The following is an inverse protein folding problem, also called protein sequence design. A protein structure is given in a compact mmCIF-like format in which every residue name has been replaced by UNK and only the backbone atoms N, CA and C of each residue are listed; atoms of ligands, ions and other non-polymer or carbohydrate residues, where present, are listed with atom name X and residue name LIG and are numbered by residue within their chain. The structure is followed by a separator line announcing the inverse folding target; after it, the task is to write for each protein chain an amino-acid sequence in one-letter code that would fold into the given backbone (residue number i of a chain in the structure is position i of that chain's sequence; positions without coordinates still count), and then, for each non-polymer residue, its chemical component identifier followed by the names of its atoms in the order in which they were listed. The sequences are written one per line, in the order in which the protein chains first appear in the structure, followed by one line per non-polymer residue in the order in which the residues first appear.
data_IF_310006969093
#
_entry.id   IF_310006969093
#
_cell.length_a   1.000
_cell.length_b   1.000
_cell.length_c   1.000
_cell.angle_alpha   90.00
_cell.angle_beta   90.00
_cell.angle_gamma   90.00
#
_symmetry.space_group_name_H-M   'P 1'
#
loop_
_entity.id
_entity.type
_entity.pdbx_description
1 polymer ?
2 non-polymer ?
3 non-polymer ?
4 non-polymer ?
5 non-polymer ?
6 water ?
#
# COMPACT_ATOMS: atom_id res chain seq x y z
N UNK A 1 -16.11 2.04 9.12
CA UNK A 1 -15.33 2.13 10.35
C UNK A 1 -13.83 2.26 10.05
N UNK A 2 -13.04 2.08 11.08
CA UNK A 2 -11.57 2.14 11.03
C UNK A 2 -11.02 1.15 10.01
N UNK A 3 -11.44 -0.12 10.06
CA UNK A 3 -10.85 -1.15 9.15
C UNK A 3 -11.22 -0.81 7.71
N UNK A 4 -12.46 -0.40 7.45
CA UNK A 4 -12.84 -0.02 6.08
C UNK A 4 -11.98 1.14 5.61
N UNK A 5 -11.75 2.12 6.49
CA UNK A 5 -10.96 3.33 6.18
C UNK A 5 -9.55 2.91 5.74
N UNK A 6 -8.97 1.90 6.39
CA UNK A 6 -7.62 1.35 6.02
C UNK A 6 -7.73 0.91 4.56
N UNK A 7 -8.78 0.16 4.22
CA UNK A 7 -9.00 -0.34 2.85
C UNK A 7 -9.20 0.83 1.88
N UNK A 8 -9.98 1.85 2.25
CA UNK A 8 -10.20 3.05 1.41
C UNK A 8 -8.86 3.74 1.11
N UNK A 9 -8.09 4.04 2.14
CA UNK A 9 -6.79 4.74 2.02
C UNK A 9 -5.84 3.91 1.15
N UNK A 10 -5.74 2.61 1.43
CA UNK A 10 -4.89 1.70 0.62
C UNK A 10 -5.32 1.69 -0.85
N UNK A 11 -6.59 1.85 -1.18
CA UNK A 11 -7.06 1.83 -2.58
C UNK A 11 -6.58 3.02 -3.41
N UNK A 12 -6.08 4.08 -2.78
CA UNK A 12 -5.51 5.24 -3.52
C UNK A 12 -4.39 5.83 -2.67
N UNK A 13 -3.50 4.97 -2.16
CA UNK A 13 -2.62 5.36 -1.03
C UNK A 13 -1.65 6.49 -1.41
N UNK A 14 -1.12 6.47 -2.64
CA UNK A 14 -0.13 7.49 -3.07
C UNK A 14 -0.78 8.88 -2.95
N UNK A 15 -2.02 9.02 -3.42
CA UNK A 15 -2.69 10.35 -3.46
C UNK A 15 -3.13 10.73 -2.03
N UNK A 16 -3.66 9.80 -1.24
CA UNK A 16 -4.07 10.11 0.16
C UNK A 16 -2.82 10.48 0.95
N UNK A 17 -1.73 9.75 0.76
CA UNK A 17 -0.50 9.98 1.55
C UNK A 17 0.03 11.39 1.27
N UNK A 18 0.12 11.78 -0.01
CA UNK A 18 0.65 13.10 -0.40
C UNK A 18 -0.28 14.20 0.12
N UNK A 19 -1.58 14.02 -0.06
CA UNK A 19 -2.57 15.08 0.32
C UNK A 19 -2.59 15.22 1.84
N UNK A 20 -2.52 14.12 2.59
CA UNK A 20 -2.54 14.21 4.07
C UNK A 20 -1.19 14.76 4.53
N UNK A 21 -0.09 14.32 3.94
CA UNK A 21 1.22 14.85 4.39
C UNK A 21 1.31 16.33 4.04
N UNK A 22 0.80 16.77 2.88
CA UNK A 22 0.82 18.22 2.54
C UNK A 22 -0.03 18.98 3.54
N UNK A 23 -1.18 18.44 3.93
CA UNK A 23 -2.09 19.10 4.90
C UNK A 23 -1.31 19.30 6.21
N UNK A 24 -0.54 18.27 6.60
CA UNK A 24 0.35 18.30 7.80
C UNK A 24 1.39 19.43 7.67
N UNK A 25 2.19 19.45 6.60
CA UNK A 25 3.28 20.46 6.45
C UNK A 25 2.69 21.86 6.32
N UNK A 26 1.50 22.02 5.73
CA UNK A 26 0.89 23.37 5.53
C UNK A 26 0.25 23.85 6.84
N UNK A 27 -0.36 22.94 7.59
CA UNK A 27 -0.94 23.29 8.91
C UNK A 27 0.19 23.66 9.90
N UNK A 28 1.32 22.97 9.84
CA UNK A 28 2.46 23.09 10.80
C UNK A 28 3.74 23.35 10.02
N UNK A 29 3.87 24.57 9.46
CA UNK A 29 5.00 24.87 8.60
C UNK A 29 6.36 24.58 9.24
N UNK A 30 6.49 24.76 10.56
CA UNK A 30 7.75 24.50 11.33
C UNK A 30 8.20 23.04 11.14
N UNK A 31 7.29 22.13 10.78
CA UNK A 31 7.58 20.67 10.65
C UNK A 31 8.43 20.38 9.41
N UNK A 32 8.45 21.27 8.41
CA UNK A 32 9.29 21.13 7.19
C UNK A 32 10.78 21.14 7.57
N UNK A 33 11.17 21.63 8.75
CA UNK A 33 12.60 21.65 9.16
C UNK A 33 13.15 20.21 9.19
N UNK A 34 12.34 19.25 9.66
CA UNK A 34 12.67 17.80 9.68
C UNK A 34 12.90 17.30 8.27
N UNK A 35 12.41 18.05 7.27
CA UNK A 35 12.53 17.78 5.83
C UNK A 35 12.96 19.10 5.18
N UNK A 36 14.21 19.50 5.44
CA UNK A 36 14.80 20.79 4.96
C UNK A 36 14.73 20.87 3.42
N UNK A 37 14.64 19.73 2.74
CA UNK A 37 14.60 19.62 1.25
C UNK A 37 13.22 20.00 0.71
N UNK A 38 12.22 20.20 1.59
CA UNK A 38 10.83 20.52 1.18
C UNK A 38 10.54 22.01 1.34
N UNK A 39 11.48 22.77 1.90
CA UNK A 39 11.36 24.25 2.10
C UNK A 39 11.27 24.93 0.74
N UNK A 40 10.44 25.99 0.64
CA UNK A 40 10.36 26.92 -0.50
C UNK A 40 9.73 26.29 -1.72
N UNK A 41 8.91 25.25 -1.54
CA UNK A 41 8.30 24.52 -2.69
C UNK A 41 6.80 24.37 -2.44
N UNK A 42 6.02 24.72 -3.47
CA UNK A 42 4.55 24.64 -3.49
C UNK A 42 4.17 23.17 -3.48
N UNK A 43 2.93 22.90 -3.11
CA UNK A 43 2.39 21.53 -3.14
C UNK A 43 2.73 20.82 -4.46
N UNK A 44 2.49 21.46 -5.60
CA UNK A 44 2.71 20.84 -6.94
C UNK A 44 4.19 20.53 -7.13
N UNK A 45 5.09 21.40 -6.67
CA UNK A 45 6.55 21.17 -6.78
C UNK A 45 6.93 19.93 -5.96
N UNK A 46 6.41 19.84 -4.74
CA UNK A 46 6.68 18.72 -3.83
C UNK A 46 6.22 17.41 -4.48
N UNK A 47 5.07 17.41 -5.14
CA UNK A 47 4.47 16.21 -5.77
C UNK A 47 5.22 15.85 -7.06
N UNK A 48 6.31 16.58 -7.33
CA UNK A 48 7.24 16.34 -8.47
C UNK A 48 8.65 16.02 -7.95
N UNK A 49 8.87 16.02 -6.64
CA UNK A 49 10.13 15.55 -6.03
C UNK A 49 10.02 14.06 -5.70
N UNK A 50 10.87 13.28 -6.38
CA UNK A 50 11.01 11.81 -6.22
C UNK A 50 10.92 11.38 -4.76
N UNK A 51 11.77 11.93 -3.90
CA UNK A 51 11.84 11.51 -2.49
C UNK A 51 10.50 11.86 -1.82
N UNK A 52 9.82 12.90 -2.27
CA UNK A 52 8.55 13.31 -1.65
C UNK A 52 7.52 12.21 -1.84
N UNK A 53 7.25 11.80 -3.06
CA UNK A 53 6.21 10.81 -3.31
C UNK A 53 6.59 9.46 -2.73
N UNK A 54 7.88 9.09 -2.88
CA UNK A 54 8.43 7.76 -2.47
C UNK A 54 8.38 7.63 -0.95
N UNK A 55 8.95 8.61 -0.24
CA UNK A 55 9.08 8.59 1.23
C UNK A 55 7.67 8.73 1.84
N UNK A 56 6.84 9.64 1.34
CA UNK A 56 5.47 9.84 1.90
C UNK A 56 4.63 8.57 1.72
N UNK A 57 4.73 7.92 0.58
CA UNK A 57 3.94 6.68 0.38
C UNK A 57 4.48 5.59 1.33
N UNK A 58 5.81 5.52 1.57
CA UNK A 58 6.37 4.48 2.48
C UNK A 58 5.91 4.77 3.90
N UNK A 59 5.81 6.03 4.28
CA UNK A 59 5.32 6.42 5.63
C UNK A 59 3.92 5.82 5.79
N UNK A 60 3.07 6.01 4.79
CA UNK A 60 1.64 5.63 4.88
C UNK A 60 1.52 4.13 4.67
N UNK A 61 2.40 3.53 3.87
CA UNK A 61 2.41 2.05 3.78
C UNK A 61 2.51 1.45 5.20
N UNK A 62 3.47 1.92 5.98
CA UNK A 62 3.73 1.39 7.33
C UNK A 62 2.63 1.87 8.27
N UNK A 63 2.14 3.09 8.07
CA UNK A 63 1.09 3.61 8.99
C UNK A 63 -0.14 2.71 8.83
N UNK A 64 -0.49 2.35 7.62
CA UNK A 64 -1.64 1.45 7.37
C UNK A 64 -1.40 0.06 7.99
N UNK A 65 -0.18 -0.48 7.92
CA UNK A 65 0.15 -1.78 8.56
C UNK A 65 -0.06 -1.68 10.08
N UNK A 66 0.44 -0.62 10.68
CA UNK A 66 0.31 -0.40 12.15
C UNK A 66 -1.17 -0.27 12.50
N UNK A 67 -1.94 0.48 11.70
CA UNK A 67 -3.40 0.64 11.89
C UNK A 67 -4.06 -0.74 11.79
N UNK A 68 -3.63 -1.54 10.82
CA UNK A 68 -4.23 -2.87 10.51
C UNK A 68 -3.95 -3.86 11.66
N UNK A 69 -2.80 -3.75 12.30
CA UNK A 69 -2.37 -4.70 13.36
C UNK A 69 -2.96 -4.24 14.70
N UNK A 70 -3.51 -3.04 14.77
CA UNK A 70 -4.08 -2.50 16.04
C UNK A 70 -5.27 -3.35 16.47
N UNK A 71 -5.61 -3.30 17.75
CA UNK A 71 -6.90 -3.78 18.29
C UNK A 71 -7.62 -2.58 18.89
N UNK A 72 -8.84 -2.30 18.41
CA UNK A 72 -9.67 -1.17 18.90
C UNK A 72 -8.83 0.12 18.87
N UNK A 73 -8.08 0.35 17.78
CA UNK A 73 -7.28 1.58 17.55
C UNK A 73 -6.12 1.65 18.54
N UNK A 74 -5.71 0.53 19.14
CA UNK A 74 -4.49 0.50 20.02
C UNK A 74 -3.42 -0.26 19.25
N UNK A 75 -2.32 0.42 18.87
CA UNK A 75 -1.26 -0.22 18.09
C UNK A 75 -0.47 -1.24 18.93
N UNK A 76 0.22 -2.14 18.26
CA UNK A 76 1.11 -3.11 18.93
C UNK A 76 2.27 -2.34 19.57
N UNK A 77 2.69 -2.74 20.76
CA UNK A 77 3.91 -2.16 21.36
C UNK A 77 5.13 -2.36 20.41
N UNK A 78 5.22 -3.51 19.76
CA UNK A 78 6.33 -3.83 18.80
C UNK A 78 6.34 -2.81 17.66
N UNK A 79 5.17 -2.37 17.18
CA UNK A 79 5.08 -1.33 16.14
C UNK A 79 5.57 0.02 16.69
N UNK A 80 5.16 0.39 17.91
CA UNK A 80 5.61 1.61 18.61
C UNK A 80 7.14 1.60 18.69
N UNK A 81 7.72 0.49 19.17
CA UNK A 81 9.18 0.33 19.36
C UNK A 81 9.91 0.53 18.01
N UNK A 82 9.43 -0.09 16.93
CA UNK A 82 10.00 0.09 15.57
C UNK A 82 10.05 1.59 15.24
N UNK A 83 8.94 2.29 15.43
CA UNK A 83 8.84 3.72 15.10
C UNK A 83 9.80 4.54 15.97
N UNK A 84 9.90 4.25 17.27
CA UNK A 84 10.84 4.99 18.18
C UNK A 84 12.28 4.69 17.76
N UNK A 85 12.59 3.43 17.45
CA UNK A 85 13.97 2.92 17.22
C UNK A 85 14.51 3.27 15.82
N UNK A 86 13.66 3.50 14.83
CA UNK A 86 14.11 3.83 13.45
C UNK A 86 15.09 5.00 13.50
N UNK A 87 16.25 4.88 12.82
CA UNK A 87 17.30 5.94 12.77
C UNK A 87 16.71 7.24 12.20
N UNK A 88 15.75 7.13 11.27
CA UNK A 88 15.05 8.24 10.57
C UNK A 88 14.30 9.14 11.55
N UNK A 89 13.88 8.58 12.69
CA UNK A 89 13.07 9.26 13.75
C UNK A 89 13.97 9.71 14.91
N UNK A 90 15.29 9.62 14.77
CA UNK A 90 16.28 10.02 15.80
C UNK A 90 15.87 11.38 16.41
N UNK A 91 15.66 12.36 15.55
CA UNK A 91 15.28 13.73 15.99
C UNK A 91 14.02 13.78 16.83
N UNK A 92 12.97 13.02 16.48
CA UNK A 92 11.54 13.39 16.73
C UNK A 92 11.09 13.23 18.19
N UNK A 93 10.02 13.94 18.52
CA UNK A 93 9.25 13.80 19.79
C UNK A 93 7.80 13.45 19.43
N UNK A 94 7.03 13.06 20.42
CA UNK A 94 5.62 12.61 20.24
C UNK A 94 4.82 13.74 19.58
N UNK A 95 5.16 15.01 19.85
CA UNK A 95 4.46 16.19 19.30
C UNK A 95 4.44 16.18 17.79
N UNK A 96 5.49 15.67 17.15
CA UNK A 96 5.56 15.56 15.67
C UNK A 96 4.45 14.62 15.19
N UNK A 97 4.28 13.49 15.88
CA UNK A 97 3.28 12.46 15.52
C UNK A 97 1.90 12.98 15.86
N UNK A 98 1.75 13.69 17.00
CA UNK A 98 0.43 14.28 17.36
C UNK A 98 -0.02 15.20 16.22
N UNK A 99 0.87 16.08 15.74
CA UNK A 99 0.52 17.09 14.70
C UNK A 99 0.11 16.39 13.41
N UNK A 100 0.85 15.35 13.00
CA UNK A 100 0.50 14.57 11.80
C UNK A 100 -0.93 14.04 11.96
N UNK A 101 -1.35 13.56 13.14
CA UNK A 101 -2.65 12.87 13.28
C UNK A 101 -3.75 13.92 13.40
N UNK A 102 -3.44 15.08 13.95
CA UNK A 102 -4.37 16.25 13.94
C UNK A 102 -4.66 16.61 12.47
N UNK A 103 -3.64 16.72 11.64
CA UNK A 103 -3.81 17.05 10.20
C UNK A 103 -4.62 15.95 9.52
N UNK A 104 -4.30 14.68 9.80
CA UNK A 104 -4.99 13.53 9.17
C UNK A 104 -6.48 13.53 9.54
N UNK A 105 -6.82 13.74 10.81
CA UNK A 105 -8.21 13.77 11.27
C UNK A 105 -8.96 14.95 10.61
N UNK A 106 -8.34 16.13 10.62
CA UNK A 106 -8.91 17.35 9.98
C UNK A 106 -9.20 17.03 8.51
N UNK A 107 -8.21 16.44 7.81
CA UNK A 107 -8.36 16.06 6.39
C UNK A 107 -9.61 15.19 6.23
N UNK A 108 -9.74 14.19 7.09
CA UNK A 108 -10.85 13.21 7.00
C UNK A 108 -12.17 13.93 7.23
N UNK A 109 -12.21 14.83 8.22
CA UNK A 109 -13.45 15.59 8.58
C UNK A 109 -13.89 16.48 7.40
N UNK A 110 -12.93 17.09 6.70
CA UNK A 110 -13.16 18.04 5.59
C UNK A 110 -13.46 17.30 4.28
N UNK A 111 -13.14 16.01 4.20
CA UNK A 111 -13.32 15.23 2.94
C UNK A 111 -14.82 15.03 2.73
N UNK A 112 -15.26 14.69 1.53
CA UNK A 112 -16.69 14.42 1.36
C UNK A 112 -17.12 13.04 1.88
N UNK A 113 -16.19 12.28 2.47
CA UNK A 113 -16.29 10.80 2.63
C UNK A 113 -16.62 10.42 4.07
N UNK A 114 -17.13 9.21 4.26
CA UNK A 114 -17.60 8.67 5.56
C UNK A 114 -16.43 8.01 6.33
N UNK A 115 -15.27 8.66 6.40
CA UNK A 115 -14.16 8.22 7.27
C UNK A 115 -14.67 8.24 8.70
N UNK A 116 -14.22 7.28 9.49
CA UNK A 116 -14.49 7.19 10.95
C UNK A 116 -13.44 8.07 11.62
N UNK A 117 -13.59 9.40 11.53
CA UNK A 117 -12.55 10.39 11.94
C UNK A 117 -12.26 10.22 13.44
N UNK A 118 -13.26 9.84 14.21
CA UNK A 118 -13.17 9.63 15.67
C UNK A 118 -12.18 8.52 16.00
N UNK A 119 -12.23 7.40 15.25
CA UNK A 119 -11.32 6.24 15.39
C UNK A 119 -9.89 6.68 15.05
N UNK A 120 -9.68 7.42 13.96
CA UNK A 120 -8.32 7.90 13.61
C UNK A 120 -7.81 8.82 14.71
N UNK A 121 -8.69 9.60 15.34
CA UNK A 121 -8.26 10.53 16.40
C UNK A 121 -7.76 9.71 17.59
N UNK A 122 -8.52 8.69 18.00
CA UNK A 122 -8.13 7.75 19.08
C UNK A 122 -6.86 7.02 18.68
N UNK A 123 -6.78 6.55 17.42
CA UNK A 123 -5.57 5.85 16.93
C UNK A 123 -4.35 6.76 17.13
N UNK A 124 -4.43 8.02 16.71
CA UNK A 124 -3.31 8.97 16.87
C UNK A 124 -2.89 9.12 18.32
N UNK A 125 -3.87 9.33 19.22
CA UNK A 125 -3.61 9.47 20.66
C UNK A 125 -2.97 8.19 21.21
N UNK A 126 -3.51 7.03 20.83
CA UNK A 126 -3.03 5.72 21.33
C UNK A 126 -1.61 5.46 20.82
N UNK A 127 -1.30 5.86 19.58
CA UNK A 127 0.05 5.72 19.01
C UNK A 127 1.00 6.66 19.76
N UNK A 128 0.56 7.89 20.03
CA UNK A 128 1.42 8.84 20.78
C UNK A 128 1.70 8.25 22.18
N UNK A 129 0.68 7.72 22.85
CA UNK A 129 0.83 7.08 24.18
C UNK A 129 1.83 5.92 24.09
N UNK A 130 1.73 5.11 23.03
CA UNK A 130 2.59 3.91 22.84
C UNK A 130 4.02 4.36 22.54
N UNK A 131 4.19 5.42 21.74
CA UNK A 131 5.53 5.95 21.42
C UNK A 131 6.19 6.45 22.71
N UNK A 132 5.46 7.17 23.58
CA UNK A 132 5.98 7.63 24.90
C UNK A 132 6.41 6.42 25.72
N UNK A 133 5.57 5.39 25.79
CA UNK A 133 5.81 4.13 26.55
C UNK A 133 7.04 3.40 26.02
N UNK A 134 7.29 3.51 24.70
CA UNK A 134 8.45 2.88 24.04
C UNK A 134 9.69 3.79 24.10
N UNK A 135 9.56 4.99 24.67
CA UNK A 135 10.69 5.85 25.08
C UNK A 135 10.92 7.07 24.21
N UNK A 136 9.98 7.42 23.34
CA UNK A 136 10.02 8.73 22.64
C UNK A 136 9.75 9.85 23.64
N UNK A 137 10.57 10.91 23.57
CA UNK A 137 10.48 12.15 24.39
C UNK A 137 9.26 12.96 23.96
N UNK B 1 6.88 -16.20 6.85
CA UNK B 1 5.96 -16.98 5.97
C UNK B 1 5.08 -16.06 5.13
N UNK B 2 3.92 -16.56 4.71
CA UNK B 2 2.97 -15.86 3.81
C UNK B 2 2.51 -14.55 4.44
N UNK B 3 2.13 -14.53 5.72
CA UNK B 3 1.62 -13.28 6.37
C UNK B 3 2.74 -12.24 6.43
N UNK B 4 3.96 -12.64 6.78
CA UNK B 4 5.10 -11.69 6.82
C UNK B 4 5.33 -11.16 5.39
N UNK B 5 5.21 -12.01 4.40
CA UNK B 5 5.44 -11.63 2.98
C UNK B 5 4.43 -10.56 2.59
N UNK B 6 3.17 -10.72 2.97
CA UNK B 6 2.15 -9.65 2.75
C UNK B 6 2.70 -8.35 3.35
N UNK B 7 3.23 -8.39 4.57
CA UNK B 7 3.74 -7.18 5.26
C UNK B 7 4.93 -6.62 4.47
N UNK B 8 5.83 -7.48 4.05
CA UNK B 8 7.03 -7.05 3.29
C UNK B 8 6.60 -6.32 2.01
N UNK B 9 5.70 -6.94 1.25
CA UNK B 9 5.23 -6.38 -0.05
C UNK B 9 4.48 -5.08 0.18
N UNK B 10 3.58 -5.03 1.16
CA UNK B 10 2.85 -3.79 1.52
C UNK B 10 3.83 -2.68 1.91
N UNK B 11 4.96 -3.01 2.54
CA UNK B 11 5.96 -2.04 3.02
C UNK B 11 6.47 -1.15 1.92
N UNK B 12 6.58 -1.70 0.72
CA UNK B 12 7.09 -0.98 -0.46
C UNK B 12 6.30 -1.44 -1.66
N UNK B 13 4.98 -1.29 -1.56
CA UNK B 13 4.03 -1.94 -2.48
C UNK B 13 4.24 -1.42 -3.91
N UNK B 14 4.48 -0.13 -4.08
CA UNK B 14 4.61 0.47 -5.43
C UNK B 14 5.84 -0.13 -6.12
N UNK B 15 6.95 -0.31 -5.41
CA UNK B 15 8.21 -0.84 -6.00
C UNK B 15 7.99 -2.32 -6.35
N UNK B 16 7.49 -3.10 -5.41
CA UNK B 16 7.26 -4.55 -5.64
C UNK B 16 6.25 -4.74 -6.76
N UNK B 17 5.15 -3.97 -6.76
CA UNK B 17 4.08 -4.14 -7.77
C UNK B 17 4.67 -3.86 -9.17
N UNK B 18 5.41 -2.77 -9.36
CA UNK B 18 6.03 -2.44 -10.68
C UNK B 18 6.98 -3.57 -11.09
N UNK B 19 7.83 -4.01 -10.16
CA UNK B 19 8.94 -4.93 -10.47
C UNK B 19 8.35 -6.28 -10.86
N UNK B 20 7.33 -6.73 -10.15
CA UNK B 20 6.70 -8.05 -10.41
C UNK B 20 5.87 -7.98 -11.69
N UNK B 21 5.14 -6.91 -11.91
CA UNK B 21 4.30 -6.77 -13.12
C UNK B 21 5.21 -6.70 -14.37
N UNK B 22 6.32 -5.99 -14.27
CA UNK B 22 7.30 -5.87 -15.37
C UNK B 22 7.86 -7.27 -15.63
N UNK B 23 8.15 -8.07 -14.59
CA UNK B 23 8.67 -9.44 -14.75
C UNK B 23 7.63 -10.26 -15.52
N UNK B 24 6.38 -10.09 -15.14
CA UNK B 24 5.21 -10.72 -15.80
C UNK B 24 5.14 -10.30 -17.28
N UNK B 25 5.15 -8.99 -17.56
CA UNK B 25 5.00 -8.47 -18.95
C UNK B 25 6.20 -8.90 -19.80
N UNK B 26 7.41 -8.88 -19.22
CA UNK B 26 8.61 -9.32 -19.98
C UNK B 26 8.62 -10.84 -20.20
N UNK B 27 8.09 -11.64 -19.28
CA UNK B 27 8.13 -13.12 -19.42
C UNK B 27 7.09 -13.57 -20.45
N UNK B 28 6.00 -12.83 -20.55
CA UNK B 28 4.79 -13.13 -21.37
C UNK B 28 4.46 -11.90 -22.20
N UNK B 29 5.27 -11.61 -23.23
CA UNK B 29 5.08 -10.39 -24.02
C UNK B 29 3.65 -10.23 -24.60
N UNK B 30 3.00 -11.34 -24.99
CA UNK B 30 1.59 -11.31 -25.50
C UNK B 30 0.66 -10.66 -24.49
N UNK B 31 0.88 -10.85 -23.19
CA UNK B 31 0.00 -10.27 -22.13
C UNK B 31 -0.01 -8.73 -22.18
N UNK B 32 0.97 -8.11 -22.86
CA UNK B 32 1.05 -6.62 -22.98
C UNK B 32 -0.12 -6.08 -23.81
N UNK B 33 -0.75 -6.91 -24.66
CA UNK B 33 -1.96 -6.56 -25.46
C UNK B 33 -3.11 -6.07 -24.59
N UNK B 34 -3.30 -6.70 -23.43
CA UNK B 34 -4.27 -6.27 -22.40
C UNK B 34 -4.04 -4.78 -22.10
N UNK B 35 -2.84 -4.27 -22.37
CA UNK B 35 -2.41 -2.89 -22.04
C UNK B 35 -1.80 -2.21 -23.28
N UNK B 36 -2.66 -1.74 -24.17
CA UNK B 36 -2.27 -1.11 -25.47
C UNK B 36 -1.35 0.11 -25.22
N UNK B 37 -1.52 0.80 -24.09
CA UNK B 37 -0.74 2.01 -23.69
C UNK B 37 0.68 1.61 -23.24
N UNK B 38 0.99 0.31 -23.15
CA UNK B 38 2.30 -0.16 -22.61
C UNK B 38 3.18 -0.73 -23.72
N UNK B 39 2.64 -0.94 -24.91
CA UNK B 39 3.39 -1.54 -26.06
C UNK B 39 4.50 -0.59 -26.48
N UNK B 40 5.66 -1.13 -26.84
CA UNK B 40 6.77 -0.37 -27.46
C UNK B 40 7.43 0.55 -26.47
N UNK B 41 7.31 0.23 -25.18
CA UNK B 41 7.86 1.01 -24.06
C UNK B 41 8.74 0.09 -23.25
N UNK B 42 9.96 0.53 -22.91
CA UNK B 42 10.89 -0.18 -22.03
C UNK B 42 10.34 -0.08 -20.60
N UNK B 43 10.94 -0.81 -19.69
CA UNK B 43 10.56 -0.74 -18.26
C UNK B 43 10.64 0.70 -17.75
N UNK B 44 11.65 1.48 -18.15
CA UNK B 44 11.82 2.87 -17.67
C UNK B 44 10.85 3.82 -18.42
N UNK B 45 10.40 3.49 -19.64
CA UNK B 45 9.34 4.28 -20.33
C UNK B 45 8.01 4.07 -19.59
N UNK B 46 7.81 2.87 -19.02
CA UNK B 46 6.56 2.54 -18.29
C UNK B 46 6.61 3.16 -16.89
N UNK B 47 7.73 3.01 -16.16
CA UNK B 47 7.87 3.52 -14.76
C UNK B 47 7.64 5.03 -14.75
N UNK B 48 7.95 5.73 -15.83
CA UNK B 48 7.78 7.21 -15.95
C UNK B 48 6.33 7.57 -16.26
N UNK B 49 5.44 6.60 -16.55
CA UNK B 49 4.02 6.89 -16.88
C UNK B 49 3.19 6.89 -15.60
N UNK B 50 2.28 7.87 -15.47
CA UNK B 50 1.52 8.10 -14.23
C UNK B 50 0.67 6.85 -13.96
N UNK B 51 -0.10 6.39 -14.93
CA UNK B 51 -1.12 5.34 -14.71
C UNK B 51 -0.45 3.98 -14.58
N UNK B 52 0.81 3.81 -15.00
CA UNK B 52 1.50 2.51 -14.86
C UNK B 52 1.67 2.19 -13.38
N UNK B 53 2.35 3.08 -12.67
CA UNK B 53 2.57 3.00 -11.22
C UNK B 53 1.26 2.93 -10.45
N UNK B 54 0.29 3.77 -10.80
CA UNK B 54 -1.03 3.81 -10.13
C UNK B 54 -1.77 2.48 -10.39
N UNK B 55 -1.83 2.08 -11.65
CA UNK B 55 -2.67 0.92 -12.02
C UNK B 55 -2.01 -0.36 -11.44
N UNK B 56 -0.68 -0.46 -11.43
CA UNK B 56 0.10 -1.64 -10.93
C UNK B 56 -0.07 -1.73 -9.43
N UNK B 57 0.09 -0.61 -8.74
CA UNK B 57 -0.06 -0.62 -7.26
C UNK B 57 -1.51 -1.04 -6.89
N UNK B 58 -2.54 -0.56 -7.62
CA UNK B 58 -3.96 -0.86 -7.28
C UNK B 58 -4.24 -2.35 -7.50
N UNK B 59 -3.58 -2.95 -8.49
CA UNK B 59 -3.69 -4.41 -8.71
C UNK B 59 -3.14 -5.14 -7.47
N UNK B 60 -1.92 -4.79 -7.07
CA UNK B 60 -1.19 -5.50 -5.99
C UNK B 60 -1.89 -5.19 -4.66
N UNK B 61 -2.48 -4.01 -4.50
CA UNK B 61 -3.18 -3.69 -3.23
C UNK B 61 -4.32 -4.70 -3.07
N UNK B 62 -5.12 -4.86 -4.12
CA UNK B 62 -6.26 -5.80 -4.06
C UNK B 62 -5.73 -7.24 -3.88
N UNK B 63 -4.63 -7.58 -4.54
CA UNK B 63 -4.05 -8.93 -4.38
C UNK B 63 -3.68 -9.17 -2.92
N UNK B 64 -3.04 -8.20 -2.26
CA UNK B 64 -2.67 -8.28 -0.81
C UNK B 64 -3.93 -8.38 0.08
N UNK B 65 -5.01 -7.68 -0.26
CA UNK B 65 -6.27 -7.76 0.53
C UNK B 65 -6.81 -9.20 0.43
N UNK B 66 -6.80 -9.79 -0.77
CA UNK B 66 -7.27 -11.19 -1.01
C UNK B 66 -6.33 -12.12 -0.23
N UNK B 67 -5.01 -11.87 -0.28
CA UNK B 67 -4.01 -12.77 0.32
C UNK B 67 -4.24 -12.73 1.83
N UNK B 68 -4.54 -11.57 2.38
CA UNK B 68 -4.60 -11.37 3.85
C UNK B 68 -5.90 -12.00 4.37
N UNK B 69 -6.93 -12.06 3.55
CA UNK B 69 -8.26 -12.60 3.94
C UNK B 69 -8.25 -14.12 3.76
N UNK B 70 -7.30 -14.66 2.99
CA UNK B 70 -7.24 -16.12 2.73
C UNK B 70 -6.99 -16.89 4.04
N UNK B 71 -7.46 -18.14 4.08
CA UNK B 71 -7.10 -19.13 5.12
C UNK B 71 -6.21 -20.20 4.49
N UNK B 72 -4.98 -20.42 5.00
CA UNK B 72 -4.08 -21.48 4.47
C UNK B 72 -3.92 -21.29 2.97
N UNK B 73 -3.77 -20.04 2.51
CA UNK B 73 -3.54 -19.68 1.10
C UNK B 73 -4.75 -20.04 0.26
N UNK B 74 -5.94 -20.14 0.86
CA UNK B 74 -7.20 -20.36 0.11
C UNK B 74 -8.02 -19.09 0.18
N UNK B 75 -8.20 -18.42 -0.98
CA UNK B 75 -8.95 -17.17 -1.02
C UNK B 75 -10.43 -17.38 -0.71
N UNK B 76 -11.07 -16.36 -0.15
CA UNK B 76 -12.55 -16.34 0.00
C UNK B 76 -13.16 -16.35 -1.40
N UNK B 77 -14.15 -17.21 -1.61
CA UNK B 77 -14.98 -17.24 -2.84
C UNK B 77 -15.45 -15.82 -3.19
N UNK B 78 -15.93 -15.05 -2.19
CA UNK B 78 -16.34 -13.63 -2.36
C UNK B 78 -15.27 -12.90 -3.21
N UNK B 79 -14.03 -12.87 -2.71
CA UNK B 79 -12.91 -12.11 -3.35
C UNK B 79 -12.65 -12.60 -4.78
N UNK B 80 -12.64 -13.92 -5.01
CA UNK B 80 -12.57 -14.47 -6.38
C UNK B 80 -13.72 -13.85 -7.18
N UNK B 81 -14.95 -13.78 -6.62
CA UNK B 81 -16.12 -13.25 -7.38
C UNK B 81 -15.87 -11.78 -7.78
N UNK B 82 -15.32 -10.95 -6.87
CA UNK B 82 -14.92 -9.54 -7.22
C UNK B 82 -14.04 -9.58 -8.49
N UNK B 83 -12.95 -10.32 -8.50
CA UNK B 83 -11.99 -10.31 -9.62
C UNK B 83 -12.67 -10.76 -10.92
N UNK B 84 -13.67 -11.64 -10.84
CA UNK B 84 -14.36 -12.16 -12.06
C UNK B 84 -15.27 -11.06 -12.62
N UNK B 85 -15.93 -10.29 -11.74
CA UNK B 85 -17.04 -9.36 -12.10
C UNK B 85 -16.45 -8.01 -12.55
N UNK B 86 -15.30 -7.61 -12.02
CA UNK B 86 -14.65 -6.33 -12.40
C UNK B 86 -14.73 -6.17 -13.92
N UNK B 87 -15.21 -5.01 -14.39
CA UNK B 87 -15.37 -4.64 -15.82
C UNK B 87 -14.01 -4.74 -16.53
N UNK B 88 -12.94 -4.30 -15.87
CA UNK B 88 -11.55 -4.33 -16.41
C UNK B 88 -11.10 -5.78 -16.67
N UNK B 89 -11.76 -6.77 -16.06
CA UNK B 89 -11.41 -8.21 -16.23
C UNK B 89 -12.39 -8.89 -17.20
N UNK B 90 -13.30 -8.14 -17.82
CA UNK B 90 -14.27 -8.69 -18.81
C UNK B 90 -13.52 -9.60 -19.80
N UNK B 91 -12.35 -9.18 -20.28
CA UNK B 91 -11.59 -9.91 -21.31
C UNK B 91 -11.05 -11.26 -20.84
N UNK B 92 -10.70 -11.38 -19.55
CA UNK B 92 -9.64 -12.30 -19.03
C UNK B 92 -10.09 -13.76 -18.91
N UNK B 93 -9.14 -14.69 -19.06
CA UNK B 93 -9.24 -16.10 -18.60
C UNK B 93 -8.33 -16.31 -17.36
N UNK B 94 -8.45 -17.46 -16.72
CA UNK B 94 -7.62 -17.83 -15.55
C UNK B 94 -6.15 -17.81 -15.99
N UNK B 95 -5.86 -18.05 -17.29
CA UNK B 95 -4.50 -18.13 -17.84
C UNK B 95 -3.69 -16.87 -17.55
N UNK B 96 -4.34 -15.72 -17.70
CA UNK B 96 -3.79 -14.38 -17.46
C UNK B 96 -3.19 -14.37 -16.04
N UNK B 97 -4.01 -14.71 -15.03
CA UNK B 97 -3.64 -14.75 -13.60
C UNK B 97 -2.61 -15.85 -13.31
N UNK B 98 -2.73 -17.03 -13.93
CA UNK B 98 -1.76 -18.15 -13.76
C UNK B 98 -0.34 -17.65 -14.11
N UNK B 99 -0.22 -16.93 -15.22
CA UNK B 99 1.07 -16.37 -15.70
C UNK B 99 1.55 -15.29 -14.75
N UNK B 100 0.66 -14.43 -14.26
CA UNK B 100 1.09 -13.42 -13.27
C UNK B 100 1.71 -14.14 -12.06
N UNK B 101 1.08 -15.21 -11.57
CA UNK B 101 1.58 -15.90 -10.35
C UNK B 101 2.86 -16.67 -10.66
N UNK B 102 3.01 -17.21 -11.89
CA UNK B 102 4.28 -17.87 -12.29
C UNK B 102 5.40 -16.84 -12.12
N UNK B 103 5.20 -15.65 -12.67
CA UNK B 103 6.20 -14.57 -12.64
C UNK B 103 6.45 -14.11 -11.20
N UNK B 104 5.39 -13.95 -10.39
CA UNK B 104 5.54 -13.54 -8.98
C UNK B 104 6.40 -14.57 -8.22
N UNK B 105 6.12 -15.86 -8.38
CA UNK B 105 6.88 -16.91 -7.67
C UNK B 105 8.33 -16.90 -8.17
N UNK B 106 8.53 -16.79 -9.48
CA UNK B 106 9.89 -16.74 -10.05
C UNK B 106 10.64 -15.53 -9.52
N UNK B 107 9.96 -14.38 -9.44
CA UNK B 107 10.54 -13.16 -8.87
C UNK B 107 10.96 -13.44 -7.43
N UNK B 108 10.07 -14.05 -6.62
CA UNK B 108 10.39 -14.26 -5.18
C UNK B 108 11.59 -15.19 -5.03
N UNK B 109 11.65 -16.25 -5.83
CA UNK B 109 12.74 -17.25 -5.77
C UNK B 109 14.07 -16.60 -6.12
N UNK B 110 14.08 -15.63 -7.02
CA UNK B 110 15.31 -15.00 -7.55
C UNK B 110 15.72 -13.82 -6.68
N UNK B 111 14.84 -13.40 -5.76
CA UNK B 111 15.08 -12.20 -4.92
C UNK B 111 16.13 -12.55 -3.86
N UNK B 112 16.80 -11.56 -3.31
CA UNK B 112 17.69 -11.86 -2.17
C UNK B 112 16.98 -12.51 -0.98
N UNK B 113 15.65 -12.61 -0.96
CA UNK B 113 14.88 -12.54 0.32
C UNK B 113 14.15 -13.84 0.64
N UNK B 114 13.78 -14.01 1.91
CA UNK B 114 13.17 -15.27 2.40
C UNK B 114 11.65 -15.19 2.27
N UNK B 115 11.17 -14.85 1.08
CA UNK B 115 9.75 -15.01 0.71
C UNK B 115 9.41 -16.48 0.83
N UNK B 116 8.17 -16.76 1.22
CA UNK B 116 7.64 -18.14 1.27
C UNK B 116 7.09 -18.44 -0.13
N UNK B 117 7.99 -18.68 -1.09
CA UNK B 117 7.58 -18.84 -2.51
C UNK B 117 6.59 -19.99 -2.68
N UNK B 118 6.68 -21.06 -1.90
CA UNK B 118 5.75 -22.22 -2.05
C UNK B 118 4.33 -21.80 -1.66
N UNK B 119 4.19 -21.00 -0.61
CA UNK B 119 2.89 -20.43 -0.18
C UNK B 119 2.30 -19.57 -1.31
N UNK B 120 3.08 -18.66 -1.90
CA UNK B 120 2.63 -17.84 -3.06
C UNK B 120 2.21 -18.70 -4.25
N UNK B 121 2.94 -19.78 -4.52
CA UNK B 121 2.62 -20.68 -5.65
C UNK B 121 1.24 -21.33 -5.38
N UNK B 122 1.03 -21.81 -4.16
CA UNK B 122 -0.22 -22.51 -3.74
C UNK B 122 -1.37 -21.48 -3.76
N UNK B 123 -1.13 -20.27 -3.28
CA UNK B 123 -2.13 -19.17 -3.28
C UNK B 123 -2.53 -18.88 -4.73
N UNK B 124 -1.56 -18.77 -5.64
CA UNK B 124 -1.85 -18.55 -7.06
C UNK B 124 -2.71 -19.67 -7.64
N UNK B 125 -2.34 -20.94 -7.41
CA UNK B 125 -3.13 -22.13 -7.82
C UNK B 125 -4.56 -22.02 -7.29
N UNK B 126 -4.71 -21.75 -6.00
CA UNK B 126 -6.02 -21.66 -5.33
C UNK B 126 -6.82 -20.44 -5.82
N UNK B 127 -6.17 -19.32 -6.11
CA UNK B 127 -6.89 -18.13 -6.64
C UNK B 127 -7.41 -18.45 -8.03
N UNK B 128 -6.61 -19.11 -8.87
CA UNK B 128 -7.03 -19.50 -10.23
C UNK B 128 -8.22 -20.47 -10.16
N UNK B 129 -8.12 -21.48 -9.29
CA UNK B 129 -9.23 -22.44 -9.04
C UNK B 129 -10.48 -21.66 -8.62
N UNK B 130 -10.31 -20.73 -7.68
CA UNK B 130 -11.41 -19.91 -7.13
C UNK B 130 -11.99 -19.02 -8.22
N UNK B 131 -11.14 -18.45 -9.07
CA UNK B 131 -11.63 -17.61 -10.20
C UNK B 131 -12.51 -18.46 -11.11
N UNK B 132 -12.06 -19.66 -11.49
CA UNK B 132 -12.86 -20.66 -12.25
C UNK B 132 -14.20 -20.89 -11.54
N UNK B 133 -14.15 -21.21 -10.24
CA UNK B 133 -15.34 -21.57 -9.43
C UNK B 133 -16.31 -20.37 -9.38
N UNK B 134 -15.80 -19.14 -9.42
CA UNK B 134 -16.60 -17.89 -9.40
C UNK B 134 -16.97 -17.47 -10.84
N UNK B 135 -16.62 -18.26 -11.86
CA UNK B 135 -17.20 -18.13 -13.21
C UNK B 135 -16.18 -18.05 -14.35
N UNK B 136 -14.98 -17.54 -14.08
CA UNK B 136 -14.03 -17.09 -15.15
C UNK B 136 -13.69 -18.26 -16.08
N UNK B 137 -13.61 -17.97 -17.39
CA UNK B 137 -13.30 -18.97 -18.45
C UNK B 137 -11.80 -19.23 -18.48
#
# INVERSE_FOLDING_TARGET
GFKQDIATLRGDLRTYAQDIFLAFLNKYPDEKRNFKNYVGKSDQELKSMAKFGDHTEKVFNLMMEVADRATDCVPLASDASTLVQMKQHSGLTTGNFEKLFVALVEYMRASGQSFDSQSWDRFGKNLVSALSSAGMK
GFKQDIATLRGDLRTYAQDIFLAFLNKYPDEKRNFKNYVGKSDQELKSMAKFGDHTEKVFNLMMEVADRATDCVPLASDASTLVQMKQHSGLTTGNFEKLFVALVEYMRASGQSFDSQSWDRFGKNLVSALSSAGMK
#
